data_IF_854137829817
#
_entry.id   IF_854137829817
#
_cell.length_a   1.000
_cell.length_b   1.000
_cell.length_c   1.000
_cell.angle_alpha   90.00
_cell.angle_beta   90.00
_cell.angle_gamma   90.00
#
_symmetry.space_group_name_H-M   'P 1'
#
loop_
_entity.id
_entity.type
_entity.pdbx_description
1 polymer ?
#
# COMPACT_ATOMS: atom_id res chain seq x y z
N UNK A 1 -1.89 24.99 0.95
CA UNK A 1 -1.58 26.05 -0.23
C UNK A 1 -0.06 25.01 0.14
N UNK A 2 0.94 24.55 0.77
CA UNK A 2 2.27 23.91 0.42
C UNK A 2 2.43 22.94 -0.37
N UNK A 3 1.49 21.90 -0.37
CA UNK A 3 1.50 20.36 -1.22
C UNK A 3 1.16 21.31 -2.72
N UNK A 4 0.74 22.01 -3.00
CA UNK A 4 -0.06 22.10 -4.01
C UNK A 4 1.35 22.85 -5.35
N UNK A 5 2.23 24.44 -4.31
CA UNK A 5 3.35 24.80 -4.49
C UNK A 5 4.48 23.79 -4.66
N UNK A 6 4.63 22.73 -3.99
CA UNK A 6 5.71 21.53 -4.14
C UNK A 6 5.08 20.74 -5.34
N UNK A 7 4.25 20.31 -5.56
CA UNK A 7 3.61 19.52 -6.35
C UNK A 7 4.35 20.51 -8.21
N UNK A 8 3.95 21.76 -7.85
CA UNK A 8 4.39 22.61 -9.53
C UNK A 8 5.59 22.74 -9.40
N UNK A 9 6.85 23.07 -8.37
CA UNK A 9 8.11 23.22 -8.43
C UNK A 9 9.00 21.79 -8.49
N UNK A 10 8.11 20.48 -8.07
CA UNK A 10 8.84 19.48 -8.33
C UNK A 10 9.55 18.82 -9.25
N UNK A 11 9.02 19.05 -10.34
CA UNK A 11 9.63 18.70 -11.76
C UNK A 11 10.70 19.72 -12.27
N UNK A 12 11.05 20.70 -11.59
CA UNK A 12 12.26 21.60 -12.17
C UNK A 12 13.57 21.32 -11.10
N UNK A 13 13.51 19.86 -9.46
CA UNK A 13 14.24 19.63 -8.41
C UNK A 13 14.74 18.73 -9.28
N UNK A 14 16.25 18.44 -9.27
CA UNK A 14 16.69 16.50 -9.13
C UNK A 14 16.15 16.29 -8.26
N UNK A 15 16.22 14.91 -8.70
CA UNK A 15 15.63 13.45 -7.74
C UNK A 15 16.52 13.74 -6.55
N UNK A 16 17.80 13.25 -6.60
CA UNK A 16 18.92 13.54 -5.30
C UNK A 16 18.53 14.55 -4.36
N UNK A 17 17.92 16.11 -5.46
CA UNK A 17 18.21 17.14 -3.99
C UNK A 17 16.28 16.57 -3.17
N UNK A 18 15.63 16.42 -3.85
CA UNK A 18 14.82 16.31 -3.47
C UNK A 18 14.73 15.38 -2.30
N UNK A 19 15.19 13.82 -2.04
CA UNK A 19 15.22 12.77 -1.44
C UNK A 19 16.64 13.72 -0.19
N UNK A 20 17.32 14.44 -0.77
CA UNK A 20 18.32 15.20 0.20
C UNK A 20 17.50 15.88 1.18
N UNK A 21 16.64 16.46 0.25
CA UNK A 21 15.70 17.32 1.13
C UNK A 21 14.43 16.97 2.57
N UNK A 22 13.85 15.68 1.63
CA UNK A 22 13.16 15.09 2.43
C UNK A 22 13.77 14.11 3.54
N UNK A 23 15.11 13.57 3.31
CA UNK A 23 15.52 12.81 4.24
C UNK A 23 15.93 14.00 5.70
N UNK A 24 16.28 15.24 4.97
CA UNK A 24 16.94 16.11 6.09
C UNK A 24 15.51 16.30 7.80
N UNK A 25 14.50 17.05 6.41
CA UNK A 25 12.77 17.09 7.46
C UNK A 25 12.47 15.61 8.17
N UNK A 26 12.87 15.03 7.68
CA UNK A 26 12.30 13.63 8.47
C UNK A 26 13.47 13.53 9.42
N UNK A 27 14.58 13.36 9.41
CA UNK A 27 15.63 13.26 10.56
C UNK A 27 15.43 14.86 11.94
N UNK A 28 14.72 15.41 11.19
CA UNK A 28 14.33 16.67 11.93
C UNK A 28 13.36 16.37 13.18
N UNK A 29 12.22 15.84 12.53
CA UNK A 29 11.19 15.03 13.03
C UNK A 29 11.28 13.73 13.65
N UNK A 30 12.06 13.33 13.32
CA UNK A 30 12.07 12.24 13.98
C UNK A 30 11.54 11.72 16.05
N UNK A 31 12.46 12.86 16.67
CA UNK A 31 12.06 12.76 17.98
C UNK A 31 10.41 13.05 17.68
N UNK A 32 9.81 13.69 17.40
CA UNK A 32 8.75 14.28 17.71
C UNK A 32 7.65 13.16 17.96
N UNK A 33 7.88 12.37 16.87
CA UNK A 33 6.98 11.37 16.77
C UNK A 33 7.22 10.00 17.23
N UNK A 34 8.50 9.60 18.12
CA UNK A 34 9.10 8.77 18.65
C UNK A 34 7.66 7.76 19.78
N UNK A 35 6.88 7.80 19.55
CA UNK A 35 5.31 7.89 20.64
C UNK A 35 4.39 7.24 19.58
N UNK A 36 4.30 7.99 18.38
CA UNK A 36 3.66 7.13 17.55
C UNK A 36 3.84 6.52 16.31
N UNK A 37 5.55 6.46 15.98
CA UNK A 37 5.55 6.07 14.78
C UNK A 37 7.22 4.83 15.33
N UNK A 38 7.54 3.99 14.60
CA UNK A 38 6.59 3.01 14.02
C UNK A 38 5.04 2.16 14.53
N UNK A 39 5.10 2.64 15.92
CA UNK A 39 3.85 2.10 16.80
C UNK A 39 3.32 3.48 17.62
N UNK A 40 1.87 3.02 16.98
CA UNK A 40 0.75 3.66 17.67
C UNK A 40 0.08 2.57 18.21
N UNK A 41 0.04 2.78 19.83
CA UNK A 41 -0.21 1.85 20.65
C UNK A 41 -2.02 2.25 20.91
N UNK A 42 -2.46 3.32 20.50
CA UNK A 42 -4.14 3.74 20.26
C UNK A 42 -4.19 2.71 19.01
N UNK A 43 -3.76 2.33 18.07
CA UNK A 43 -4.36 2.10 16.52
C UNK A 43 -4.58 0.42 16.89
N UNK A 44 -4.29 -0.21 18.32
CA UNK A 44 -4.08 -1.67 18.08
C UNK A 44 -5.52 -2.25 18.48
N UNK A 45 -6.41 -1.22 18.85
CA UNK A 45 -7.72 -2.13 19.33
C UNK A 45 -8.59 -2.72 18.25
N UNK A 46 -8.81 -4.11 18.62
CA UNK A 46 -9.40 -4.53 17.50
C UNK A 46 -10.87 -4.10 17.68
N UNK A 47 -12.02 -4.19 16.39
CA UNK A 47 -13.12 -3.58 16.61
C UNK A 47 -14.12 -4.02 17.19
N UNK A 48 -15.16 -3.42 17.27
CA UNK A 48 -16.25 -4.33 18.36
C UNK A 48 -16.95 -5.51 18.05
N UNK A 49 -16.98 -6.26 18.53
CA UNK A 49 -17.66 -7.66 18.14
C UNK A 49 -16.39 -8.53 16.64
N UNK A 50 -15.00 -8.39 16.66
CA UNK A 50 -14.20 -8.72 16.11
C UNK A 50 -14.25 -10.43 16.50
N UNK A 51 -14.66 -10.89 15.02
CA UNK A 51 -13.98 -12.58 15.55
C UNK A 51 -13.03 -13.32 15.14
N UNK A 52 -12.13 -12.51 14.86
CA UNK A 52 -11.48 -12.94 14.47
C UNK A 52 -10.88 -13.70 12.78
N UNK A 53 -9.85 -14.06 12.67
CA UNK A 53 -9.12 -14.06 10.99
C UNK A 53 -9.96 -15.49 10.79
N UNK A 54 -9.99 -15.34 9.19
CA UNK A 54 -10.45 -17.35 8.77
C UNK A 54 -9.47 -18.37 9.32
N UNK A 55 -9.90 -19.35 9.47
CA UNK A 55 -9.25 -20.37 9.96
C UNK A 55 -8.74 -20.36 11.30
N UNK A 56 -9.17 -19.25 11.96
CA UNK A 56 -8.65 -19.25 13.57
C UNK A 56 -6.55 -18.57 13.28
N UNK A 57 -6.09 -17.90 12.29
CA UNK A 57 -5.19 -17.97 12.16
C UNK A 57 -5.12 -16.23 12.94
N UNK A 58 -4.04 -16.33 13.41
CA UNK A 58 -3.50 -15.54 14.39
C UNK A 58 -3.42 -13.25 14.06
N UNK A 59 -3.21 -13.23 12.93
CA UNK A 59 -2.94 -12.45 11.63
C UNK A 59 -3.25 -12.76 10.45
N UNK A 60 -4.03 -11.24 9.77
CA UNK A 60 -3.77 -11.22 8.09
C UNK A 60 -2.67 -10.91 7.84
N UNK A 61 -1.97 -11.66 6.72
CA UNK A 61 -0.74 -10.69 5.99
C UNK A 61 -0.65 -10.30 4.09
N UNK A 62 -1.07 -8.98 4.56
CA UNK A 62 -0.97 -8.79 3.02
C UNK A 62 -0.35 -7.65 1.97
N UNK A 63 0.40 -8.44 1.18
CA UNK A 63 1.37 -7.80 0.39
C UNK A 63 0.57 -6.97 -0.64
N UNK A 64 1.34 -6.34 -1.25
CA UNK A 64 0.70 -5.00 -2.26
C UNK A 64 2.02 -4.35 -2.71
N UNK A 65 2.20 -4.17 -3.80
CA UNK A 65 2.83 -3.33 -5.05
C UNK A 65 2.36 -2.30 -5.72
N UNK A 66 2.92 -1.35 -5.45
CA UNK A 66 2.26 0.08 -6.36
C UNK A 66 3.56 0.07 -7.31
N UNK A 67 3.07 -0.03 -8.87
CA UNK A 67 4.32 0.11 -9.72
C UNK A 67 4.05 1.48 -10.26
N UNK A 68 4.78 2.11 -10.14
CA UNK A 68 4.86 3.78 -10.52
C UNK A 68 5.14 4.05 -11.83
N UNK A 69 6.31 2.97 -12.01
CA UNK A 69 6.64 3.51 -13.32
C UNK A 69 7.38 2.53 -14.54
N UNK A 70 7.63 2.26 -15.88
CA UNK A 70 8.41 1.66 -16.24
C UNK A 70 9.06 0.55 -15.67
N UNK A 71 10.48 1.09 -15.20
CA UNK A 71 11.31 -0.03 -14.86
C UNK A 71 10.78 -0.69 -13.43
N UNK A 72 9.66 -0.36 -12.15
CA UNK A 72 9.11 -0.86 -11.95
C UNK A 72 8.24 -1.98 -12.36
N UNK A 73 7.35 -1.82 -13.88
CA UNK A 73 6.49 -2.89 -14.83
C UNK A 73 7.56 -3.80 -14.91
N UNK A 74 8.84 -3.58 -15.32
CA UNK A 74 10.24 -4.65 -15.81
C UNK A 74 10.46 -5.31 -14.85
N UNK A 75 10.26 -5.27 -13.43
CA UNK A 75 10.84 -5.96 -12.47
C UNK A 75 9.56 -6.99 -11.89
N UNK A 76 8.44 -6.64 -12.56
CA UNK A 76 7.35 -7.42 -11.77
C UNK A 76 7.48 -8.75 -12.20
N UNK A 77 7.80 -9.22 -13.32
CA UNK A 77 8.33 -10.74 -13.64
C UNK A 77 8.98 -11.49 -12.45
N UNK A 78 9.81 -10.49 -12.02
CA UNK A 78 10.79 -11.44 -11.27
C UNK A 78 10.36 -11.33 -9.55
N UNK A 79 9.43 -10.19 -9.52
CA UNK A 79 9.08 -10.30 -7.72
C UNK A 79 8.23 -10.99 -7.81
N UNK A 80 7.28 -11.69 -8.87
CA UNK A 80 6.23 -12.21 -8.57
C UNK A 80 6.94 -13.65 -8.62
N UNK A 81 7.64 -14.13 -9.19
CA UNK A 81 8.83 -15.18 -9.27
C UNK A 81 9.18 -15.65 -8.03
N UNK A 82 9.95 -14.23 -7.17
CA UNK A 82 10.62 -14.44 -5.99
C UNK A 82 8.92 -14.79 -4.53
N UNK A 83 8.33 -13.87 -4.77
CA UNK A 83 7.07 -14.22 -4.20
C UNK A 83 6.48 -15.43 -4.22
N UNK A 84 6.46 -16.12 -5.57
CA UNK A 84 5.74 -17.61 -5.65
C UNK A 84 6.99 -18.70 -5.08
N UNK A 85 8.16 -18.67 -5.53
CA UNK A 85 9.16 -19.40 -4.61
C UNK A 85 8.68 -19.52 -3.35
N UNK A 86 8.55 -18.92 -2.47
CA UNK A 86 8.55 -18.35 -1.19
C UNK A 86 6.83 -18.70 -0.81
N UNK A 87 6.19 -19.22 -1.79
CA UNK A 87 4.91 -19.29 -1.26
C UNK A 87 3.68 -17.98 -1.23
N UNK A 88 3.97 -17.03 -1.54
CA UNK A 88 3.22 -15.83 -1.14
C UNK A 88 2.91 -15.64 -2.42
N UNK A 89 1.79 -14.75 -2.05
CA UNK A 89 0.41 -14.30 -2.88
C UNK A 89 0.51 -12.80 -2.30
N UNK A 90 0.53 -11.63 -3.49
CA UNK A 90 0.25 -10.53 -3.73
C UNK A 90 -0.53 -9.85 -4.41
N UNK A 91 -1.06 -8.52 -4.13
CA UNK A 91 -1.49 -7.53 -5.54
C UNK A 91 -0.57 -6.85 -5.95
N UNK A 92 -0.53 -6.50 -7.07
CA UNK A 92 0.29 -5.58 -8.02
C UNK A 92 -0.89 -4.37 -8.54
N UNK A 93 -0.79 -2.97 -8.17
CA UNK A 93 -1.89 -2.07 -8.27
C UNK A 93 -0.83 -0.87 -9.95
N UNK A 94 -1.54 -1.11 -10.75
CA UNK A 94 -0.96 -0.39 -12.00
C UNK A 94 -1.34 1.08 -12.08
N UNK A 95 -0.64 1.77 -12.77
CA UNK A 95 -0.61 2.99 -12.72
C UNK A 95 -1.40 3.34 -14.49
N UNK A 96 -2.76 3.31 -15.36
CA UNK A 96 -2.69 2.78 -16.37
C UNK A 96 -2.98 3.66 -17.82
N UNK A 97 -2.29 5.13 -17.07
CA UNK A 97 -1.74 5.98 -18.21
C UNK A 97 -0.52 6.51 -18.06
N UNK A 98 0.16 5.92 -17.45
CA UNK A 98 1.56 6.41 -17.20
C UNK A 98 2.10 5.58 -18.28
N UNK A 99 2.24 4.14 -18.20
CA UNK A 99 2.81 3.36 -19.18
C UNK A 99 1.66 2.63 -19.27
N UNK A 100 1.92 1.82 -20.86
CA UNK A 100 1.34 0.66 -21.27
C UNK A 100 1.16 -1.01 -19.95
N UNK A 101 0.13 -1.12 -19.50
CA UNK A 101 0.03 -2.84 -19.02
C UNK A 101 -0.26 -3.84 -20.06
N UNK A 102 0.18 -4.95 -20.43
CA UNK A 102 0.29 -5.77 -21.39
C UNK A 102 -1.17 -6.55 -20.92
N UNK A 103 -2.30 -6.62 -21.78
CA UNK A 103 -3.56 -7.91 -20.87
C UNK A 103 -2.52 -9.12 -20.50
N UNK A 104 -1.63 -9.43 -21.18
CA UNK A 104 -1.23 -11.12 -20.90
C UNK A 104 -0.14 -11.06 -20.16
N UNK A 105 0.26 -9.58 -19.14
CA UNK A 105 0.96 -10.09 -17.99
C UNK A 105 -0.10 -9.53 -16.73
N UNK A 106 -1.30 -9.12 -17.08
CA UNK A 106 -2.20 -9.41 -16.23
C UNK A 106 -3.07 -10.70 -15.92
N UNK A 107 -3.27 -11.12 -17.41
CA UNK A 107 -3.20 -12.54 -17.71
C UNK A 107 -2.79 -13.33 -16.49
N UNK A 108 -1.19 -13.32 -16.98
CA UNK A 108 0.11 -14.09 -16.00
C UNK A 108 0.02 -14.09 -14.19
N UNK A 109 -0.07 -12.53 -14.03
CA UNK A 109 -0.25 -12.46 -12.53
C UNK A 109 -1.64 -13.16 -11.86
N UNK A 110 -2.73 -12.73 -13.00
CA UNK A 110 -4.10 -13.70 -12.35
C UNK A 110 -3.81 -15.21 -12.37
N UNK A 111 -3.40 -15.52 -13.52
CA UNK A 111 -3.20 -17.20 -13.59
C UNK A 111 -2.27 -18.01 -12.31
N UNK A 112 -1.37 -17.00 -11.98
CA UNK A 112 -0.51 -17.10 -11.19
C UNK A 112 -0.88 -17.18 -9.53
N UNK A 113 -2.40 -16.58 -9.49
CA UNK A 113 -2.76 -16.29 -8.25
C UNK A 113 -2.59 -15.08 -7.64
N UNK A 114 -2.33 -14.03 -8.37
CA UNK A 114 -1.69 -12.40 -7.99
C UNK A 114 -2.79 -12.09 -7.96
N UNK A 115 -3.01 -10.85 -7.30
CA UNK A 115 -4.01 -9.83 -8.05
C UNK A 115 -3.60 -8.38 -8.59
N UNK A 116 -4.67 -8.13 -9.29
CA UNK A 116 -4.27 -6.81 -10.23
C UNK A 116 -5.36 -5.58 -9.95
N UNK A 117 -4.72 -4.70 -9.97
CA UNK A 117 -5.41 -3.53 -8.85
C UNK A 117 -5.22 -2.25 -9.64
N UNK A 118 -5.39 -0.90 -9.26
CA UNK A 118 -5.38 0.59 -9.79
C UNK A 118 -5.08 1.41 -8.96
N UNK A 119 -3.75 1.76 -9.61
CA UNK A 119 -2.86 2.82 -8.84
C UNK A 119 -3.10 4.03 -9.20
N UNK A 120 -4.35 4.75 -9.03
CA UNK A 120 -5.11 6.15 -9.41
C UNK A 120 -4.87 6.22 -11.01
N UNK A 121 -4.52 7.00 -11.78
CA UNK A 121 -4.46 7.04 -13.71
C UNK A 121 -3.45 7.60 -13.63
N UNK A 122 -2.50 8.34 -13.31
CA UNK A 122 -1.27 8.93 -13.58
C UNK A 122 -0.43 9.44 -12.84
N UNK A 123 -0.97 9.05 -11.65
CA UNK A 123 0.50 9.48 -10.71
C UNK A 123 1.11 11.11 -10.70
N UNK A 124 0.14 12.17 -10.69
CA UNK A 124 0.67 13.59 -10.85
C UNK A 124 -0.09 14.49 -9.59
N UNK A 125 -0.38 13.73 -8.47
CA UNK A 125 -0.80 14.15 -7.71
C UNK A 125 -2.25 15.46 -7.61
N UNK A 126 -2.85 15.74 -8.72
CA UNK A 126 -3.79 16.90 -8.65
C UNK A 126 -5.38 16.42 -8.61
N UNK A 127 -5.74 15.04 -7.98
CA UNK A 127 -7.01 14.43 -7.96
C UNK A 127 -8.12 15.35 -7.17
N UNK A 128 -7.61 15.89 -5.89
CA UNK A 128 -8.35 16.41 -5.20
C UNK A 128 -7.67 18.01 -5.17
N UNK A 129 -7.54 18.53 -6.42
CA UNK A 129 -7.74 20.11 -7.11
C UNK A 129 -8.79 20.87 -6.97
N UNK A 130 -9.77 19.92 -7.40
CA UNK A 130 -11.76 20.32 -7.61
C UNK A 130 -12.31 18.65 -7.03
N UNK A 131 -13.69 18.98 -7.13
CA UNK A 131 -14.51 17.99 -7.52
C UNK A 131 -14.92 17.13 -8.61
N UNK A 132 -14.98 18.52 -9.73
CA UNK A 132 -14.70 17.94 -10.70
C UNK A 132 -13.57 17.31 -11.85
N UNK A 133 -12.59 17.60 -11.03
CA UNK A 133 -11.39 16.71 -11.83
C UNK A 133 -11.61 15.27 -10.80
N UNK A 134 -11.56 14.91 -9.95
CA UNK A 134 -11.90 13.79 -9.65
C UNK A 134 -12.89 13.21 -9.94
N UNK A 135 -14.11 13.76 -9.83
CA UNK A 135 -15.48 12.85 -10.72
C UNK A 135 -14.79 12.60 -12.40
N UNK A 136 -14.27 13.53 -13.48
CA UNK A 136 -13.48 13.35 -14.32
C UNK A 136 -12.85 11.92 -14.49
N UNK A 137 -11.89 12.11 -13.49
CA UNK A 137 -10.58 11.02 -13.29
C UNK A 137 -11.03 9.97 -12.90
N UNK A 138 -12.26 9.67 -11.68
CA UNK A 138 -12.92 8.59 -11.48
C UNK A 138 -14.07 7.53 -12.28
N UNK A 139 -14.87 8.60 -13.58
CA UNK A 139 -15.22 7.84 -14.79
C UNK A 139 -13.78 6.96 -15.10
N UNK A 140 -13.34 7.47 -15.43
CA UNK A 140 -11.78 6.80 -16.41
C UNK A 140 -10.99 5.65 -15.39
N UNK A 141 -10.94 5.84 -14.59
CA UNK A 141 -10.91 4.81 -13.11
C UNK A 141 -11.48 3.96 -13.68
N UNK A 142 -12.86 3.55 -13.31
CA UNK A 142 -14.16 2.80 -13.79
C UNK A 142 -13.86 2.11 -14.95
N UNK A 143 -13.36 2.96 -15.55
CA UNK A 143 -13.46 2.16 -17.33
C UNK A 143 -12.19 0.94 -17.16
N UNK A 144 -10.89 1.83 -16.33
CA UNK A 144 -9.59 0.21 -16.34
C UNK A 144 -10.08 -0.81 -15.40
N UNK A 145 -10.99 -0.40 -13.77
CA UNK A 145 -11.42 -1.25 -13.24
C UNK A 145 -12.16 -2.25 -14.06
N UNK A 146 -13.29 -1.99 -14.37
CA UNK A 146 -14.24 -2.80 -15.62
C UNK A 146 -13.45 -3.62 -16.97
N UNK A 147 -12.23 -2.93 -17.26
CA UNK A 147 -11.46 -3.81 -18.58
C UNK A 147 -10.57 -4.60 -18.06
N UNK A 148 -10.11 -4.21 -16.21
CA UNK A 148 -9.06 -5.57 -15.90
C UNK A 148 -9.68 -6.25 -15.07
N UNK A 149 -10.86 -6.54 -15.09
CA UNK A 149 -11.30 -6.79 -14.09
C UNK A 149 -11.35 -6.70 -12.34
N UNK A 150 -10.60 -5.44 -12.30
CA UNK A 150 -10.22 -5.29 -10.41
C UNK A 150 -11.06 -4.48 -9.93
N UNK A 151 -11.10 -4.94 -8.60
CA UNK A 151 -11.90 -4.52 -7.73
C UNK A 151 -11.52 -3.54 -6.52
N UNK A 152 -9.92 -3.37 -6.51
CA UNK A 152 -9.66 -2.51 -5.39
C UNK A 152 -8.60 -1.58 -6.47
N UNK A 153 -8.57 -0.81 -5.34
CA UNK A 153 -7.78 0.81 -5.89
C UNK A 153 -7.07 1.46 -4.91
N UNK A 154 -6.01 1.97 -5.20
CA UNK A 154 -5.05 3.03 -4.22
C UNK A 154 -4.41 4.20 -4.73
N UNK A 155 -4.91 5.24 -4.20
CA UNK A 155 -4.28 6.53 -4.32
C UNK A 155 -3.32 6.66 -4.56
N UNK A 156 -2.31 7.35 -5.37
CA UNK A 156 -0.78 7.68 -5.59
C UNK A 156 -0.44 9.10 -4.44
N UNK A 157 0.54 8.41 -3.45
CA UNK A 157 1.16 9.29 -2.85
C UNK A 157 -0.38 9.07 -1.14
N UNK A 158 -0.36 7.93 -1.34
CA UNK A 158 -1.97 7.72 0.06
C UNK A 158 -2.39 9.20 0.07
N UNK A 159 -2.92 10.17 -0.89
CA UNK A 159 -3.55 10.96 -0.77
C UNK A 159 -4.90 10.32 -0.47
N UNK A 160 -5.92 10.99 0.31
CA UNK A 160 -6.99 9.99 0.67
C UNK A 160 -8.44 11.27 0.43
N UNK A 161 -9.65 10.51 -0.09
CA UNK A 161 -10.94 11.40 0.92
C UNK A 161 -12.13 10.43 0.49
N UNK A 162 -11.88 9.67 1.50
CA UNK A 162 -13.07 8.50 1.44
C UNK A 162 -14.11 8.52 1.22
N UNK A 163 -15.06 10.01 1.36
CA UNK A 163 -16.34 10.70 0.69
C UNK A 163 -16.52 10.25 -0.82
N UNK A 164 -14.96 11.44 -1.77
CA UNK A 164 -15.40 10.96 -3.13
C UNK A 164 -14.70 9.48 -3.45
N UNK A 165 -14.79 8.82 -2.93
CA UNK A 165 -13.83 7.27 -2.92
C UNK A 165 -15.11 6.80 -3.54
N UNK A 166 -16.73 6.84 -2.90
CA UNK A 166 -17.68 6.36 -3.65
C UNK A 166 -18.37 6.36 -5.41
N UNK A 167 -17.18 7.28 -5.88
CA UNK A 167 -18.00 7.40 -7.24
C UNK A 167 -16.92 6.09 -8.20
N UNK A 168 -16.02 5.77 -7.30
CA UNK A 168 -15.19 4.69 -7.61
C UNK A 168 -16.24 3.49 -8.39
N UNK A 169 -16.24 2.33 -8.50
CA UNK A 169 -16.80 0.77 -8.62
C UNK A 169 -15.73 -0.27 -7.90
N UNK A 170 -15.41 0.14 -6.75
CA UNK A 170 -14.51 -0.29 -5.75
C UNK A 170 -15.53 -1.41 -5.20
N UNK A 171 -14.44 -2.55 -5.29
CA UNK A 171 -15.02 -3.10 -3.77
C UNK A 171 -14.36 -3.10 -2.39
N UNK A 172 -12.73 -2.49 -2.64
CA UNK A 172 -11.93 -2.11 -1.18
C UNK A 172 -11.04 -0.84 -2.09
N UNK A 173 -10.58 -0.18 -1.12
CA UNK A 173 -9.48 1.08 -1.65
C UNK A 173 -8.49 0.56 -0.04
N UNK A 174 -7.29 0.94 -0.63
CA UNK A 174 -6.09 0.66 0.70
C UNK A 174 -5.31 2.14 0.43
N UNK A 175 -6.46 3.15 0.42
CA UNK A 175 -5.19 4.81 0.64
C UNK A 175 -5.30 5.07 1.72
N UNK A 176 -5.13 4.37 2.92
CA UNK A 176 -4.85 5.17 3.69
C UNK A 176 -4.06 4.20 4.70
N UNK A 177 -3.45 4.76 6.05
CA UNK A 177 -2.15 3.71 6.98
C UNK A 177 -2.85 4.09 8.41
N UNK A 178 -2.30 3.37 9.39
CA UNK A 178 -2.62 3.07 10.99
C UNK A 178 -1.69 4.67 11.58
N UNK A 179 -0.61 5.05 11.50
CA UNK A 179 -0.12 5.91 11.30
C UNK A 179 1.19 6.09 10.57
N UNK A 180 1.85 7.17 10.01
CA UNK A 180 2.97 7.55 9.47
C UNK A 180 2.72 8.92 9.09
N UNK A 181 3.39 10.00 10.67
CA UNK A 181 3.85 11.30 9.66
C UNK A 181 4.62 11.71 8.91
N UNK A 182 5.16 10.91 8.44
CA UNK A 182 6.04 11.08 7.13
C UNK A 182 5.34 11.04 5.69
N UNK A 183 4.35 10.73 5.77
CA UNK A 183 3.15 10.85 4.86
C UNK A 183 2.86 12.05 4.20
N UNK A 184 2.86 12.49 2.67
CA UNK A 184 2.80 14.22 2.55
C UNK A 184 1.68 14.29 3.23
N UNK A 185 0.52 13.63 3.67
CA UNK A 185 -0.88 13.45 4.00
C UNK A 185 -1.02 13.15 5.92
N UNK A 186 -0.38 13.20 6.54
CA UNK A 186 -0.27 12.66 7.93
C UNK A 186 -1.43 12.34 8.63
N UNK A 187 -2.52 11.84 8.15
CA UNK A 187 -3.85 11.73 8.56
C UNK A 187 -4.07 10.24 8.89
N UNK A 188 -3.53 9.35 9.66
CA UNK A 188 -3.49 8.38 9.81
C UNK A 188 -5.12 7.87 10.54
N UNK A 189 -5.38 6.76 9.75
CA UNK A 189 -6.62 6.43 10.69
C UNK A 189 -6.78 5.69 11.98
N UNK A 190 -5.56 5.49 12.61
CA UNK A 190 -5.55 5.25 13.87
C UNK A 190 -5.83 3.84 14.28
N UNK A 191 -5.85 2.75 12.97
CA UNK A 191 -6.69 1.44 13.08
C UNK A 191 -5.21 0.62 12.33
N UNK A 192 -5.59 -0.91 12.87
CA UNK A 192 -4.41 -1.59 12.10
C UNK A 192 -5.88 -3.52 11.58
N UNK A 193 -6.43 -2.37 11.85
CA UNK A 193 -8.01 -3.39 10.81
C UNK A 193 -8.67 -3.07 9.76
N UNK A 194 -9.12 -3.40 8.88
CA UNK A 194 -9.74 -3.16 8.13
C UNK A 194 -11.24 -2.56 8.13
N UNK A 195 -11.91 -1.71 7.50
CA UNK A 195 -13.20 -1.17 8.16
C UNK A 195 -14.01 -0.58 7.21
N UNK A 196 -15.19 -0.57 7.06
CA UNK A 196 -16.32 -0.54 5.63
C UNK A 196 -16.32 1.13 5.74
N UNK A 197 -15.93 1.30 4.89
CA UNK A 197 -16.36 2.93 4.44
C UNK A 197 -17.90 2.93 3.75
N UNK A 198 -19.22 3.99 4.29
CA UNK A 198 -20.64 4.01 3.92
C UNK A 198 -20.43 5.29 3.97
N UNK A 199 -21.23 5.68 2.41
CA UNK A 199 -22.10 6.65 1.97
C UNK A 199 -23.21 6.79 2.83
N UNK A 200 -23.99 7.51 3.60
CA UNK A 200 -25.02 7.42 4.22
C UNK A 200 -26.72 7.72 3.65
N UNK A 201 -25.96 8.69 2.07
CA UNK A 201 -27.36 8.52 1.64
C UNK A 201 -27.85 7.61 0.53
N UNK A 202 -26.61 6.77 -0.21
CA UNK A 202 -27.08 5.74 -0.98
C UNK A 202 -27.05 4.37 -1.21
N UNK A 203 -26.75 4.10 0.35
CA UNK A 203 -26.31 2.56 0.62
C UNK A 203 -24.83 1.91 -0.12
N UNK A 204 -24.20 2.66 -0.92
CA UNK A 204 -23.14 2.34 -1.32
C UNK A 204 -22.11 2.42 -0.48
N UNK A 205 -21.23 1.20 -0.43
CA UNK A 205 -19.92 0.74 0.82
C UNK A 205 -18.56 0.10 -0.02
N UNK A 206 -17.95 0.53 0.55
CA UNK A 206 -16.76 -0.07 0.43
C UNK A 206 -15.40 -0.48 1.52
N UNK A 207 -14.55 -1.90 1.34
CA UNK A 207 -13.53 -1.85 2.70
C UNK A 207 -12.56 -1.23 2.21
N UNK A 208 -11.86 -0.21 3.55
CA UNK A 208 -10.67 0.29 4.07
C UNK A 208 -9.90 -0.43 4.09
N UNK A 209 -8.76 -0.31 3.55
CA UNK A 209 -7.33 -1.31 4.08
C UNK A 209 -6.19 -0.47 4.06
N UNK A 210 -6.28 -0.32 5.59
CA UNK A 210 -5.09 0.49 5.48
C UNK A 210 -3.48 -0.19 6.09
N UNK A 211 -2.89 0.41 5.52
CA UNK A 211 -1.21 -0.27 5.50
C UNK A 211 -0.93 0.04 6.80
N UNK A 212 0.09 -0.95 7.54
CA UNK A 212 0.32 -0.90 9.12
C UNK A 212 2.06 -1.34 9.24
N UNK A 213 2.37 -1.34 7.97
CA UNK A 213 4.36 -1.67 7.83
C UNK A 213 4.12 -0.53 7.28
N UNK A 214 5.67 0.61 7.74
CA UNK A 214 6.03 1.47 6.88
C UNK A 214 6.56 1.42 6.08
N UNK A 215 6.32 2.34 4.57
CA UNK A 215 6.78 1.79 3.20
C UNK A 215 7.69 1.50 3.08
N UNK A 216 8.77 0.89 2.11
CA UNK A 216 9.76 0.66 1.87
C UNK A 216 10.44 1.47 1.30
N UNK A 217 10.08 2.59 0.56
CA UNK A 217 10.52 3.72 0.53
C UNK A 217 10.76 4.57 1.37
N UNK A 218 10.09 4.75 2.44
CA UNK A 218 10.23 5.18 3.77
C UNK A 218 11.45 4.70 4.34
N UNK A 219 11.49 3.36 4.73
CA UNK A 219 12.46 2.57 5.72
C UNK A 219 13.98 2.53 4.49
N UNK A 220 13.63 2.29 3.17
CA UNK A 220 15.26 1.80 2.78
C UNK A 220 15.83 3.15 1.77
N UNK A 221 14.71 4.08 1.46
CA UNK A 221 14.99 4.74 0.84
C UNK A 221 15.44 6.44 1.47
N UNK A 222 14.37 6.89 2.41
CA UNK A 222 14.76 8.22 2.97
C UNK A 222 15.24 7.76 4.08
N UNK A 223 14.72 6.80 5.24
CA UNK A 223 15.29 6.69 6.19
C UNK A 223 16.93 6.01 6.38
N UNK A 224 17.38 5.08 5.12
CA UNK A 224 18.44 4.47 4.40
C UNK A 224 18.82 3.58 5.37
N UNK A 225 17.58 2.85 5.93
CA UNK A 225 17.87 1.50 7.12
C UNK A 225 18.93 0.16 5.88
N UNK A 226 19.73 -0.20 6.71
CA UNK A 226 20.45 -1.36 5.98
C UNK A 226 19.70 -2.83 6.74
N UNK A 227 18.82 -2.88 7.65
CA UNK A 227 18.06 -3.67 8.11
C UNK A 227 17.04 -3.76 8.39
N UNK A 228 16.14 -5.41 8.80
CA UNK A 228 14.91 -5.05 9.11
C UNK A 228 13.91 -5.08 10.38
N UNK A 229 14.68 -4.11 10.92
CA UNK A 229 14.25 -3.88 12.49
C UNK A 229 12.75 -2.84 12.33
N UNK A 230 12.58 -2.10 11.67
CA UNK A 230 11.79 -1.09 11.80
C UNK A 230 10.20 -2.07 11.45
N UNK A 231 10.62 -3.14 10.47
CA UNK A 231 9.26 -3.74 9.47
C UNK A 231 9.49 -5.01 10.54
N UNK A 232 10.35 -5.46 11.85
CA UNK A 232 9.90 -6.56 12.06
C UNK A 232 9.48 -6.48 13.27
N UNK A 233 9.64 -5.43 14.56
CA UNK A 233 9.05 -4.27 15.31
C UNK A 233 8.22 -4.47 15.35
N UNK A 234 7.40 -3.48 14.01
CA UNK A 234 5.86 -3.27 13.72
C UNK A 234 5.18 -4.47 13.50
N UNK A 235 5.93 -5.42 12.61
CA UNK A 235 4.82 -6.79 12.51
C UNK A 235 4.68 -7.18 13.52
N UNK A 236 5.68 -7.71 14.57
CA UNK A 236 5.35 -8.72 15.90
C UNK A 236 4.55 -7.49 16.63
N UNK A 237 4.77 -6.52 16.69
CA UNK A 237 3.44 -5.93 17.63
C UNK A 237 2.33 -6.14 17.14
N UNK A 238 1.81 -5.46 15.42
CA UNK A 238 0.65 -5.85 15.11
C UNK A 238 0.26 -7.25 15.14
N UNK A 239 1.36 -8.60 14.95
CA UNK A 239 0.46 -9.67 15.17
C UNK A 239 -0.07 -10.16 16.34
N UNK A 240 0.88 -9.39 17.55
CA UNK A 240 0.36 -9.55 18.91
C UNK A 240 -1.02 -8.74 19.52
N UNK A 241 -1.46 -7.63 18.53
CA UNK A 241 -2.80 -7.39 18.25
C UNK A 241 -3.88 -8.19 17.50
N UNK A 242 -3.00 -9.31 17.27
CA UNK A 242 -4.12 -9.61 15.51
C UNK A 242 -4.33 -9.11 14.86
N UNK A 243 -3.88 -7.76 14.53
CA UNK A 243 -4.48 -7.06 13.34
C UNK A 243 -4.23 -7.97 11.73
N UNK A 244 -4.48 -6.75 11.15
CA UNK A 244 -3.79 -6.97 9.20
C UNK A 244 -2.40 -6.49 9.08
N UNK A 245 -1.32 -6.95 8.68
CA UNK A 245 -0.58 -6.98 8.68
C UNK A 245 0.19 -6.11 7.08
N UNK A 246 -0.24 -5.35 6.72
CA UNK A 246 -0.53 -4.91 5.25
C UNK A 246 1.12 -3.86 5.01
N UNK A 247 1.59 -4.31 3.64
CA UNK A 247 3.12 -3.44 3.45
C UNK A 247 2.94 -3.18 2.34
N UNK A 248 3.13 -1.96 1.74
CA UNK A 248 3.24 -1.72 0.64
C UNK A 248 5.02 -1.47 0.40
N UNK A 249 5.44 -2.52 -0.78
CA UNK A 249 6.32 -2.44 -1.45
C UNK A 249 6.52 -2.26 -2.78
N UNK A 250 7.71 -0.89 -3.58
CA UNK A 250 7.70 -0.51 -4.68
C UNK A 250 8.76 -1.70 -5.69
N UNK A 251 8.58 -2.33 -6.93
CA UNK A 251 9.34 -2.80 -7.77
C UNK A 251 10.20 -1.84 -7.75
N UNK A 252 9.69 -0.27 -8.58
CA UNK A 252 10.53 0.39 -8.75
C UNK A 252 11.83 0.69 -8.39
N UNK A 253 11.98 0.45 -6.63
CA UNK A 253 12.61 0.75 -5.82
C UNK A 253 13.62 -0.36 -5.53
N UNK A 254 13.28 -1.82 -5.94
CA UNK A 254 13.71 -2.98 -5.73
C UNK A 254 14.91 -2.98 -6.53
N UNK A 255 15.97 -3.10 -6.32
CA UNK A 255 17.75 -3.95 -7.27
C UNK A 255 17.26 -5.25 -7.00
N UNK A 256 17.29 -5.84 -8.27
CA UNK A 256 17.57 -7.32 -8.44
C UNK A 256 18.95 -7.82 -8.87
N UNK A 257 19.93 -6.73 -8.45
CA UNK A 257 21.14 -6.99 -9.30
C UNK A 257 21.83 -6.68 -10.32
N UNK A 258 21.29 -6.40 -11.04
CA UNK A 258 21.02 -5.92 -12.64
C UNK A 258 22.24 -5.00 -12.96
N UNK A 259 21.86 -3.69 -12.37
CA UNK A 259 22.86 -2.81 -12.39
C UNK A 259 23.27 -2.30 -11.12
N UNK A 260 24.22 -1.16 -10.93
CA UNK A 260 24.72 -0.86 -10.36
C UNK A 260 23.48 0.04 -9.29
N UNK A 261 22.97 -0.17 -8.05
CA UNK A 261 22.27 0.86 -7.14
C UNK A 261 22.49 2.12 -7.20
N UNK A 262 20.91 2.51 -7.79
CA UNK A 262 20.86 4.12 -7.37
C UNK A 262 20.34 4.40 -5.98
N UNK A 263 20.47 5.80 -6.56
CA UNK A 263 20.04 6.54 -5.04
C UNK A 263 18.63 6.63 -4.35
N UNK A 264 18.04 6.23 -5.11
CA UNK A 264 16.33 5.73 -5.18
C UNK A 264 16.39 4.02 -5.25
N UNK A 265 17.06 3.00 -4.92
CA UNK A 265 17.00 1.84 -5.05
C UNK A 265 17.34 1.45 -3.84
N UNK A 266 17.15 -0.09 -3.16
CA UNK A 266 17.20 -0.80 -2.32
C UNK A 266 17.96 -2.25 -2.82
N UNK A 267 18.66 -3.07 -1.49
CA UNK A 267 18.66 -4.34 -2.66
C UNK A 267 17.20 -5.03 -2.36
N UNK A 268 16.67 -5.47 -3.13
CA UNK A 268 15.75 -6.67 -3.18
C UNK A 268 15.64 -7.86 -2.40
N UNK A 269 16.96 -8.12 -1.86
CA UNK A 269 17.02 -9.29 -0.91
C UNK A 269 16.91 -8.38 0.65
N UNK A 270 16.19 -7.54 0.41
CA UNK A 270 15.75 -6.82 2.05
C UNK A 270 14.23 -7.48 1.76
N UNK A 271 13.45 -6.86 1.06
CA UNK A 271 12.36 -7.63 0.57
C UNK A 271 12.07 -9.47 1.07
N UNK A 272 12.62 -10.11 0.51
CA UNK A 272 13.16 -11.20 0.24
C UNK A 272 13.07 -11.63 1.59
N UNK A 273 14.54 -11.08 2.37
CA UNK A 273 14.75 -11.63 3.40
C UNK A 273 13.28 -11.28 5.00
N UNK A 274 12.83 -10.34 4.23
CA UNK A 274 11.15 -10.06 5.21
C UNK A 274 10.86 -11.34 5.43
N UNK A 275 10.23 -11.65 3.87
CA UNK A 275 9.27 -12.55 3.64
C UNK A 275 9.88 -14.33 4.00
N UNK A 276 10.90 -14.41 4.18
CA UNK A 276 11.58 -15.48 4.80
C UNK A 276 11.49 -15.66 6.34
N UNK A 277 11.74 -14.50 6.73
CA UNK A 277 11.80 -14.13 8.21
C UNK A 277 10.06 -14.26 8.92
N UNK A 278 8.88 -13.90 7.61
CA UNK A 278 7.61 -14.05 7.93
C UNK A 278 7.47 -15.72 7.87
N UNK A 279 7.89 -16.26 7.27
CA UNK A 279 7.48 -17.61 6.95
C UNK A 279 8.06 -18.13 7.92
N UNK A 280 9.34 -18.23 8.16
CA UNK A 280 9.79 -19.57 8.93
C UNK A 280 9.58 -18.83 10.44
N UNK A 281 9.13 -17.86 11.13
CA UNK A 281 8.91 -17.40 12.71
C UNK A 281 7.23 -17.65 12.63
N UNK A 282 6.53 -17.38 11.53
CA UNK A 282 5.06 -16.92 11.83
C UNK A 282 4.33 -18.48 11.00
N UNK A 283 4.80 -19.79 10.87
CA UNK A 283 4.16 -20.77 10.01
C UNK A 283 3.04 -21.40 10.57
N UNK A 284 1.86 -21.18 9.29
CA UNK A 284 0.74 -22.07 10.14
C UNK A 284 0.00 -20.14 10.83
N UNK A 285 0.59 -19.47 11.26
CA UNK A 285 -0.34 -18.65 12.17
C UNK A 285 -1.11 -17.18 11.23
N UNK A 286 -0.41 -16.91 10.14
CA UNK A 286 -0.96 -15.84 9.37
C UNK A 286 -2.06 -16.61 7.84
N UNK A 287 -2.73 -15.86 7.58
CA UNK A 287 -3.54 -15.93 6.69
C UNK A 287 -2.84 -15.14 5.74
N UNK A 288 -1.97 -15.34 4.47
CA UNK A 288 -1.62 -14.45 3.53
C UNK A 288 -2.71 -14.54 2.63
N UNK A 289 -3.07 -13.17 2.62
CA UNK A 289 -4.55 -12.66 1.80
C UNK A 289 -4.16 -11.81 0.70
N UNK A 290 -5.24 -12.10 -0.24
CA UNK A 290 -5.13 -10.98 -1.13
C UNK A 290 -6.21 -9.80 -0.80
N UNK A 291 -5.99 -8.24 -1.31
CA UNK A 291 -6.91 -7.67 -0.72
C UNK A 291 -8.09 -7.94 -0.91
N UNK A 292 -8.57 -8.49 -1.74
CA UNK A 292 -9.98 -8.64 -2.10
C UNK A 292 -10.79 -9.92 -1.82
N UNK A 293 -10.02 -10.49 -1.12
CA UNK A 293 -10.31 -11.96 -0.44
C UNK A 293 -10.08 -10.98 1.54
N UNK A 294 -9.79 -10.10 1.99
CA UNK A 294 -10.11 -9.27 2.96
C UNK A 294 -10.61 -8.71 2.56
N UNK A 295 -11.54 -7.74 1.75
CA UNK A 295 -12.48 -7.27 1.02
C UNK A 295 -13.80 -8.27 1.29
N UNK A 296 -13.65 -9.17 0.65
CA UNK A 296 -14.51 -10.19 0.72
C UNK A 296 -15.32 -10.36 2.10
N UNK A 297 -14.38 -10.92 3.15
CA UNK A 297 -14.35 -11.37 4.52
C UNK A 297 -15.39 -10.62 5.39
N UNK A 298 -14.48 -9.31 5.58
CA UNK A 298 -15.29 -8.37 5.85
C UNK A 298 -16.74 -7.89 6.12
N UNK A 299 -16.62 -7.74 4.42
CA UNK A 299 -18.01 -7.47 4.11
C UNK A 299 -18.91 -8.83 4.68
N UNK A 300 -18.65 -10.13 4.87
CA UNK A 300 -19.52 -10.87 5.42
C UNK A 300 -19.62 -10.70 6.61
N UNK A 301 -18.95 -10.31 7.82
CA UNK A 301 -18.65 -10.40 9.23
C UNK A 301 -19.43 -8.72 9.85
N UNK A 302 -19.65 -7.79 8.60
CA UNK A 302 -20.80 -6.57 8.83
C UNK A 302 -19.88 -5.64 10.11
N UNK A 303 -18.58 -5.70 9.92
CA UNK A 303 -18.03 -5.10 11.57
C UNK A 303 -18.41 -3.60 11.31
N UNK A 304 -19.56 -3.35 12.75
CA UNK A 304 -19.79 -1.83 13.15
C UNK A 304 -18.37 -0.97 13.44
N UNK A 305 -18.62 0.04 12.87
CA UNK A 305 -17.35 0.55 12.73
C UNK A 305 -17.07 1.64 14.30
#
# INVERSE_FOLDING_TARGET
MYLKAYYALKPWIPRNVQLMARRAWIRSKMGQYGAVWPIDDGAGAPPADWPGWPEKKRFALVLTHDVEDLRGLLRVPRLMEMEERLEFRSSYNFVPEKYKVSPDLRKTLESRGFEVGVHGLNHDGKYFNSREIFADRARRINRYLEEWNAVGFRMPAMHHRLDWFHDLNIEYDASTFDTDPFEPCPDGVGRIFPFIVSNGGNGKRYVELPYTLPQDFLVFILLRENHLETWKRKMEWVVGKGGMVLLIAHPDYMNFGETSMKIEEYPAEYYRTFLEYVRDTYRGEYWNALPREISAYIRTIDIRN
#
